data_IF_649374294194
#
_entry.id   IF_649374294194
#
_cell.length_a   1.000
_cell.length_b   1.000
_cell.length_c   1.000
_cell.angle_alpha   90.00
_cell.angle_beta   90.00
_cell.angle_gamma   90.00
#
_symmetry.space_group_name_H-M   'P 1'
#
loop_
_entity.id
_entity.type
_entity.pdbx_description
1 polymer ?
#
# COMPACT_ATOMS: atom_id res chain seq x y z
N UNK A 1 14.49 17.38 -5.12
CA UNK A 1 13.34 17.49 -4.06
C UNK A 1 13.83 18.94 -3.32
N UNK A 2 11.98 19.42 -3.16
CA UNK A 2 11.88 20.58 -3.05
C UNK A 2 10.67 20.46 -1.60
N UNK A 3 10.71 20.91 -0.63
CA UNK A 3 9.87 20.79 0.20
C UNK A 3 8.97 22.18 0.40
N UNK A 4 9.11 23.09 -0.21
CA UNK A 4 8.20 24.00 -1.04
C UNK A 4 7.42 24.02 -2.62
N UNK A 5 6.99 23.10 -3.22
CA UNK A 5 6.23 23.02 -4.56
C UNK A 5 4.77 23.49 -5.01
N UNK A 6 4.51 24.34 -5.39
CA UNK A 6 3.39 24.71 -5.90
C UNK A 6 2.99 24.50 -7.24
N UNK A 7 1.93 23.49 -7.42
CA UNK A 7 1.14 23.33 -8.96
C UNK A 7 -0.09 23.76 -8.88
N UNK A 8 -0.60 24.38 -9.85
CA UNK A 8 -1.94 25.19 -10.47
C UNK A 8 -1.75 24.40 -11.58
N UNK A 9 -2.91 23.18 -11.36
CA UNK A 9 -3.38 22.67 -12.27
C UNK A 9 -5.01 22.71 -12.88
N UNK A 10 -5.36 24.05 -12.28
CA UNK A 10 -6.99 24.05 -13.01
C UNK A 10 -6.95 25.37 -12.74
N UNK A 11 -6.19 26.16 -13.52
CA UNK A 11 -6.73 27.63 -13.54
C UNK A 11 -7.74 27.95 -14.53
N UNK A 12 -8.61 29.07 -14.71
CA UNK A 12 -9.88 29.72 -15.57
C UNK A 12 -9.12 29.43 -16.33
N UNK A 13 -8.06 29.46 -17.11
CA UNK A 13 -7.84 29.47 -18.49
C UNK A 13 -7.04 27.64 -18.43
N UNK A 14 -7.66 27.13 -19.16
CA UNK A 14 -6.97 25.13 -19.15
C UNK A 14 -6.47 24.74 -19.79
N UNK A 15 -5.75 26.05 -20.75
CA UNK A 15 -4.68 25.70 -21.43
C UNK A 15 -3.44 25.88 -20.58
N UNK A 16 -3.12 26.83 -19.24
CA UNK A 16 -2.37 27.10 -18.07
C UNK A 16 -1.76 25.75 -17.19
N UNK A 17 -0.69 24.98 -17.37
CA UNK A 17 -0.39 24.42 -16.01
C UNK A 17 0.99 25.07 -15.76
N UNK A 18 0.27 25.84 -14.05
CA UNK A 18 1.87 26.66 -14.06
C UNK A 18 2.42 25.67 -12.51
N UNK A 19 3.97 25.64 -12.51
CA UNK A 19 4.33 25.31 -11.30
C UNK A 19 5.64 26.27 -10.58
N UNK A 20 5.56 26.18 -9.17
CA UNK A 20 6.40 27.26 -8.62
C UNK A 20 7.75 26.01 -7.57
N UNK A 21 8.54 26.72 -7.65
CA UNK A 21 9.57 25.93 -6.63
C UNK A 21 10.27 27.24 -5.64
N UNK A 22 10.27 27.37 -4.31
CA UNK A 22 11.21 28.23 -3.85
C UNK A 22 12.53 28.25 -4.38
N UNK A 23 13.59 29.42 -4.75
CA UNK A 23 14.84 29.15 -4.74
C UNK A 23 15.13 29.85 -6.05
N UNK A 24 16.50 29.85 -6.32
CA UNK A 24 16.85 30.43 -7.48
C UNK A 24 17.29 29.92 -9.02
N UNK A 25 17.39 28.41 -8.93
CA UNK A 25 17.40 27.49 -9.68
C UNK A 25 16.04 26.76 -9.32
N UNK A 26 15.85 25.91 -11.22
CA UNK A 26 14.48 25.33 -11.41
C UNK A 26 15.27 24.13 -12.16
N UNK A 27 15.20 22.81 -12.59
CA UNK A 27 15.72 22.49 -13.47
C UNK A 27 14.09 21.21 -13.66
N UNK A 28 13.72 21.37 -14.71
CA UNK A 28 12.87 20.61 -15.30
C UNK A 28 13.07 19.80 -16.73
N UNK A 29 12.58 18.86 -16.96
CA UNK A 29 12.59 17.72 -18.40
C UNK A 29 12.03 17.65 -19.27
N UNK A 30 11.43 18.18 -20.66
CA UNK A 30 10.27 18.07 -21.25
C UNK A 30 10.57 16.45 -21.81
N UNK A 31 9.83 15.64 -21.92
CA UNK A 31 9.89 14.42 -22.49
C UNK A 31 9.07 14.20 -23.89
N UNK A 32 9.64 14.25 -24.96
CA UNK A 32 8.95 14.25 -26.32
C UNK A 32 8.69 12.58 -26.95
N UNK A 33 8.13 12.11 -27.49
CA UNK A 33 7.83 10.63 -28.30
C UNK A 33 6.90 10.90 -29.66
N UNK A 34 6.68 10.27 -30.18
CA UNK A 34 6.34 9.69 -31.34
C UNK A 34 4.99 9.70 -30.95
N UNK A 35 4.75 8.90 -30.22
CA UNK A 35 3.51 7.78 -29.12
C UNK A 35 3.56 8.03 -27.67
N UNK A 36 3.15 7.30 -27.03
CA UNK A 36 2.79 7.73 -25.57
C UNK A 36 3.94 5.89 -24.87
N UNK A 37 4.38 5.20 -26.00
CA UNK A 37 5.35 3.97 -25.44
C UNK A 37 6.60 4.78 -25.57
N UNK A 38 6.90 5.33 -27.10
CA UNK A 38 8.31 6.40 -26.75
C UNK A 38 8.19 7.01 -25.81
N UNK A 39 7.32 8.01 -25.10
CA UNK A 39 7.61 8.63 -24.43
C UNK A 39 8.17 8.08 -23.15
N UNK A 40 7.53 6.94 -22.79
CA UNK A 40 7.50 6.28 -21.38
C UNK A 40 8.77 5.42 -21.64
N UNK A 41 9.53 5.32 -22.92
CA UNK A 41 10.84 4.81 -23.14
C UNK A 41 11.97 5.54 -22.86
N UNK A 42 11.71 6.59 -23.33
CA UNK A 42 12.71 7.83 -22.97
C UNK A 42 12.63 7.94 -21.45
N UNK A 43 11.44 8.38 -20.49
CA UNK A 43 11.45 8.32 -19.52
C UNK A 43 12.05 7.49 -19.14
N UNK A 44 11.77 6.01 -19.08
CA UNK A 44 12.15 5.16 -18.22
C UNK A 44 14.33 4.64 -18.51
N UNK A 45 14.18 5.11 -19.62
CA UNK A 45 15.96 5.54 -20.24
C UNK A 45 16.46 6.29 -19.12
N UNK A 46 15.80 7.63 -18.65
CA UNK A 46 16.46 8.44 -17.96
C UNK A 46 16.24 8.35 -16.13
N UNK A 47 15.29 7.76 -15.81
CA UNK A 47 14.89 7.72 -14.69
C UNK A 47 15.10 5.71 -14.23
N UNK A 48 15.03 5.11 -15.45
CA UNK A 48 15.57 3.48 -14.73
C UNK A 48 13.93 2.52 -14.84
N UNK A 49 14.22 1.76 -15.57
CA UNK A 49 13.06 0.40 -15.89
C UNK A 49 12.89 -0.44 -14.71
N UNK A 50 11.38 -0.54 -14.37
CA UNK A 50 10.96 -0.87 -13.53
C UNK A 50 11.58 -2.87 -13.78
N UNK A 51 11.18 -3.20 -12.55
CA UNK A 51 11.30 -4.75 -12.80
C UNK A 51 10.21 -5.10 -12.95
N UNK A 52 10.34 -6.35 -14.47
CA UNK A 52 9.01 -7.12 -14.58
C UNK A 52 8.69 -7.97 -13.31
N UNK A 53 7.40 -7.65 -12.99
CA UNK A 53 6.76 -8.73 -11.95
C UNK A 53 6.33 -9.52 -12.62
N UNK A 54 6.04 -10.58 -11.95
CA UNK A 54 5.61 -12.72 -11.98
C UNK A 54 4.47 -12.07 -12.65
N UNK A 55 4.36 -13.25 -13.57
CA UNK A 55 2.64 -13.29 -14.48
C UNK A 55 1.54 -13.41 -13.23
N UNK A 56 1.85 -13.67 -12.16
CA UNK A 56 0.47 -14.11 -11.49
C UNK A 56 0.51 -12.70 -10.51
N UNK A 57 1.27 -11.76 -10.50
CA UNK A 57 0.72 -10.64 -10.34
C UNK A 57 -0.45 -9.82 -11.07
N UNK A 58 -0.31 -10.11 -12.00
CA UNK A 58 -1.19 -9.49 -12.90
C UNK A 58 -2.96 -10.02 -12.98
N UNK A 59 -2.95 -11.28 -12.36
CA UNK A 59 -3.83 -12.06 -12.23
C UNK A 59 -5.30 -11.90 -11.18
N UNK A 60 -6.10 -12.29 -10.42
CA UNK A 60 -6.88 -11.70 -9.70
C UNK A 60 -6.35 -11.57 -8.31
N UNK A 61 -6.80 -10.29 -7.49
CA UNK A 61 -6.10 -10.49 -6.29
C UNK A 61 -7.76 -10.29 -5.68
N UNK A 62 -8.18 -11.03 -4.67
CA UNK A 62 -9.48 -10.74 -3.83
C UNK A 62 -9.20 -10.23 -2.28
N UNK A 63 -9.83 -9.73 -2.11
CA UNK A 63 -9.49 -9.08 -0.85
C UNK A 63 -11.11 -8.92 0.01
N UNK A 64 -11.03 -9.44 1.63
CA UNK A 64 -12.01 -9.69 2.59
C UNK A 64 -12.65 -7.67 2.51
N UNK A 65 -11.75 -7.18 2.60
CA UNK A 65 -11.98 -5.68 2.68
C UNK A 65 -12.09 -5.59 4.70
N UNK A 66 -12.32 -4.22 4.97
CA UNK A 66 -12.24 -4.04 6.12
C UNK A 66 -13.71 -4.01 6.78
N UNK A 67 -14.84 -4.46 5.86
CA UNK A 67 -16.26 -4.59 6.36
C UNK A 67 -16.60 -6.06 6.57
N UNK A 68 -15.58 -6.75 6.72
CA UNK A 68 -16.17 -8.15 6.79
C UNK A 68 -15.13 -8.85 7.83
N UNK A 69 -16.11 -9.07 8.96
CA UNK A 69 -15.06 -10.04 9.77
C UNK A 69 -15.00 -11.30 9.31
N UNK A 70 -13.96 -11.64 9.58
CA UNK A 70 -13.00 -13.13 8.67
C UNK A 70 -12.24 -13.48 9.75
N UNK A 71 -12.08 -14.74 9.22
CA UNK A 71 -11.52 -16.15 10.39
C UNK A 71 -11.27 -16.73 8.39
N UNK A 72 -10.51 -17.96 9.03
CA UNK A 72 -10.05 -18.95 8.15
C UNK A 72 -10.89 -19.66 7.18
N UNK A 73 -12.27 -20.05 8.05
CA UNK A 73 -13.32 -20.69 7.45
C UNK A 73 -14.18 -19.37 6.26
N UNK A 74 -14.52 -18.11 6.94
CA UNK A 74 -15.23 -17.24 6.20
C UNK A 74 -14.00 -16.83 5.02
N UNK A 75 -12.40 -16.75 5.34
CA UNK A 75 -11.86 -16.84 3.93
C UNK A 75 -11.67 -17.80 2.89
N UNK A 76 -12.06 -19.34 3.42
CA UNK A 76 -12.28 -20.36 2.93
C UNK A 76 -13.23 -20.16 1.71
N UNK A 77 -14.67 -20.21 2.47
CA UNK A 77 -15.90 -19.78 1.64
C UNK A 77 -15.51 -18.85 0.33
N UNK A 78 -14.68 -17.68 0.60
CA UNK A 78 -14.65 -17.01 -0.62
C UNK A 78 -13.88 -17.62 -1.54
N UNK A 79 -12.60 -18.49 -1.36
CA UNK A 79 -11.71 -18.81 -2.21
C UNK A 79 -12.64 -19.84 -2.82
N UNK A 80 -13.44 -20.49 -1.72
CA UNK A 80 -14.55 -21.81 -2.38
C UNK A 80 -15.28 -21.26 -3.86
N UNK A 81 -15.89 -20.22 -3.35
CA UNK A 81 -17.21 -19.62 -4.11
C UNK A 81 -16.23 -19.24 -5.42
N UNK A 82 -14.67 -19.19 -5.21
CA UNK A 82 -14.39 -18.52 -6.91
C UNK A 82 -14.01 -19.82 -7.84
N UNK A 83 -13.42 -20.68 -7.04
CA UNK A 83 -13.68 -21.70 -7.88
C UNK A 83 -14.48 -22.71 -8.11
N UNK A 84 -15.79 -22.42 -7.44
CA UNK A 84 -17.21 -23.40 -7.69
C UNK A 84 -17.42 -22.49 -8.83
N UNK A 85 -17.06 -21.87 -9.39
CA UNK A 85 -17.45 -20.69 -10.60
C UNK A 85 -16.30 -20.15 -11.62
N UNK A 86 -15.31 -20.82 -11.35
CA UNK A 86 -14.61 -21.37 -12.59
C UNK A 86 -13.46 -20.07 -12.75
N UNK A 87 -13.71 -18.69 -11.61
CA UNK A 87 -12.79 -17.89 -11.78
C UNK A 87 -11.58 -18.28 -11.16
N UNK A 88 -10.37 -17.70 -11.43
CA UNK A 88 -9.22 -18.26 -11.52
C UNK A 88 -8.91 -17.04 -10.82
N UNK A 89 -8.29 -17.26 -9.30
CA UNK A 89 -7.66 -16.59 -7.93
C UNK A 89 -6.01 -16.84 -7.96
N UNK A 90 -5.28 -15.96 -8.43
CA UNK A 90 -4.02 -15.92 -7.81
C UNK A 90 -3.52 -15.35 -6.32
N UNK A 91 -4.10 -14.20 -5.64
CA UNK A 91 -4.09 -13.51 -4.46
C UNK A 91 -4.52 -13.62 -3.52
N UNK A 92 -4.46 -13.73 -2.05
CA UNK A 92 -5.71 -13.92 -1.24
C UNK A 92 -5.45 -12.46 -0.48
N UNK A 93 -5.88 -11.34 -0.61
CA UNK A 93 -5.54 -10.00 0.21
C UNK A 93 -6.06 -10.19 1.54
N UNK A 94 -5.20 -10.52 2.97
CA UNK A 94 -6.46 -9.59 4.12
C UNK A 94 -6.34 -8.28 4.49
N UNK A 95 -7.39 -7.79 4.47
CA UNK A 95 -7.52 -6.37 4.80
C UNK A 95 -6.81 -6.23 6.32
N UNK A 96 -7.28 -4.65 7.40
CA UNK A 96 -6.63 -4.58 8.45
C UNK A 96 -6.56 -5.56 9.26
N UNK A 97 -7.82 -6.35 9.45
CA UNK A 97 -8.31 -7.17 10.87
C UNK A 97 -7.38 -8.71 10.74
N UNK A 98 -6.12 -8.81 9.90
CA UNK A 98 -5.27 -9.54 10.11
C UNK A 98 -4.81 -9.44 11.38
N UNK A 99 -4.29 -8.08 11.63
CA UNK A 99 -3.86 -7.71 13.11
C UNK A 99 -5.34 -7.89 14.12
N UNK A 100 -4.57 -7.53 15.38
CA UNK A 100 -5.72 -7.03 16.50
C UNK A 100 -6.80 -5.82 16.29
N UNK A 101 -7.61 -5.91 16.12
CA UNK A 101 -8.31 -4.45 15.80
C UNK A 101 -7.97 -3.52 17.16
N UNK A 102 -7.50 -2.05 16.17
CA UNK A 102 -6.68 -1.04 16.88
C UNK A 102 -5.49 -1.20 17.56
N UNK A 103 -4.61 -2.37 16.93
CA UNK A 103 -3.59 -2.51 16.95
C UNK A 103 -3.01 -2.69 15.76
N UNK A 104 -2.94 -1.36 14.64
CA UNK A 104 -2.63 -1.61 13.28
C UNK A 104 -1.20 -1.24 13.79
N UNK A 105 -0.79 -2.40 12.60
CA UNK A 105 0.68 -2.02 12.25
C UNK A 105 1.75 -2.57 13.44
N UNK A 106 1.27 -3.66 14.22
CA UNK A 106 2.08 -4.50 15.00
C UNK A 106 2.81 -5.38 14.15
N UNK A 107 2.25 -5.97 13.13
CA UNK A 107 2.62 -6.55 12.46
C UNK A 107 2.45 -8.44 12.52
N UNK A 108 1.68 -8.40 13.76
CA UNK A 108 0.96 -10.08 14.30
C UNK A 108 -0.13 -10.01 13.75
N UNK A 109 -0.45 -11.51 13.45
CA UNK A 109 -1.39 -12.11 13.42
C UNK A 109 -2.51 -12.10 14.96
N UNK A 110 -3.60 -11.49 14.66
CA UNK A 110 -4.48 -11.82 15.68
C UNK A 110 -5.09 -13.18 16.03
N UNK A 111 -4.79 -14.21 16.82
CA UNK A 111 -4.59 -15.65 17.50
C UNK A 111 -5.76 -15.76 17.46
N UNK A 112 -6.36 -14.69 18.10
CA UNK A 112 -8.12 -14.81 18.44
C UNK A 112 -9.09 -15.46 17.09
N UNK A 113 -8.50 -15.09 16.43
CA UNK A 113 -9.30 -15.43 14.85
C UNK A 113 -8.57 -16.05 14.13
N UNK A 114 -6.88 -16.05 13.98
CA UNK A 114 -6.30 -17.24 13.04
C UNK A 114 -5.01 -17.61 13.84
N UNK A 115 -5.98 -18.85 15.05
CA UNK A 115 -5.38 -19.80 15.44
C UNK A 115 -4.29 -20.71 15.18
N UNK A 116 -4.48 -20.80 13.92
CA UNK A 116 -2.93 -21.76 13.54
C UNK A 116 -2.19 -21.04 11.96
N UNK A 117 -2.00 -19.78 12.30
CA UNK A 117 -1.32 -18.95 11.20
C UNK A 117 -0.44 -19.97 10.25
N UNK A 118 0.47 -20.77 10.49
CA UNK A 118 1.56 -21.75 9.95
C UNK A 118 0.63 -22.31 8.95
N UNK A 119 0.19 -22.88 9.98
CA UNK A 119 -0.91 -24.24 9.16
C UNK A 119 -1.67 -23.70 7.78
N UNK A 120 -2.55 -22.41 7.87
CA UNK A 120 -3.73 -21.87 6.92
C UNK A 120 -2.23 -21.10 5.67
N UNK A 121 -1.59 -20.71 5.96
CA UNK A 121 -0.74 -20.32 4.89
C UNK A 121 -0.32 -21.04 3.96
N UNK A 122 0.25 -22.28 4.62
CA UNK A 122 0.63 -23.86 3.78
C UNK A 122 -0.63 -24.07 3.41
N UNK A 123 -1.89 -24.17 4.03
CA UNK A 123 -3.11 -24.72 2.71
C UNK A 123 -3.17 -23.77 1.90
N UNK A 124 -3.40 -22.20 1.47
CA UNK A 124 -3.50 -21.83 0.92
C UNK A 124 -2.27 -21.60 -0.45
N UNK A 125 -1.35 -21.67 0.39
CA UNK A 125 0.04 -21.93 -0.79
C UNK A 125 0.20 -23.67 -1.62
N UNK A 126 -0.65 -24.48 -0.91
CA UNK A 126 -1.04 -26.08 -1.34
C UNK A 126 -1.90 -25.56 -2.17
N UNK A 127 -2.85 -24.52 -2.38
CA UNK A 127 -3.55 -23.95 -3.57
C UNK A 127 -3.24 -23.40 -4.42
N UNK A 128 -2.23 -22.69 -5.11
CA UNK A 128 -1.41 -22.22 -5.52
C UNK A 128 -1.26 -20.41 -5.61
N UNK A 129 -2.44 -20.05 -4.21
CA UNK A 129 -2.19 -18.82 -3.76
C UNK A 129 -1.29 -18.10 -3.20
N UNK A 130 -0.64 -16.79 -4.05
CA UNK A 130 -0.36 -15.78 -2.77
C UNK A 130 -1.01 -15.42 -1.90
N UNK A 131 -0.41 -14.57 -0.84
CA UNK A 131 -1.20 -14.34 0.16
C UNK A 131 -0.53 -12.72 0.25
N UNK A 132 -0.97 -11.68 0.41
CA UNK A 132 -0.88 -10.44 0.79
C UNK A 132 -1.41 -10.18 2.25
N UNK A 133 -0.88 -9.45 2.57
CA UNK A 133 -2.00 -8.81 4.29
C UNK A 133 -1.13 -6.87 4.10
N UNK A 134 -2.93 -6.44 4.47
CA UNK A 134 -2.78 -4.83 4.18
C UNK A 134 -1.72 -4.40 5.41
N UNK A 135 -0.89 -3.05 5.16
CA UNK A 135 -0.61 -2.34 5.82
C UNK A 135 -0.78 -0.57 5.71
N UNK A 136 -0.56 0.27 6.96
CA UNK A 136 -0.26 1.75 6.69
C UNK A 136 0.44 1.60 7.58
N UNK A 137 0.64 3.39 7.33
CA UNK A 137 1.80 3.93 8.13
C UNK A 137 1.88 4.54 9.57
N UNK A 138 0.57 4.02 9.57
CA UNK A 138 -0.24 4.32 11.26
C UNK A 138 0.21 3.37 12.19
N UNK A 139 0.68 3.53 13.62
CA UNK A 139 1.08 2.59 14.29
C UNK A 139 0.35 3.08 15.71
N UNK A 140 -0.37 1.80 16.17
CA UNK A 140 -1.14 2.14 17.18
C UNK A 140 -0.57 2.12 18.69
N UNK A 141 -0.89 3.37 19.38
CA UNK A 141 0.04 3.88 20.49
C UNK A 141 0.62 2.37 21.67
N UNK A 142 -0.91 1.49 21.63
CA UNK A 142 -0.46 0.39 22.41
C UNK A 142 0.50 -0.66 21.66
N UNK A 143 0.97 -0.60 20.81
CA UNK A 143 2.05 -1.44 20.45
C UNK A 143 3.26 -1.09 21.13
N UNK A 144 3.74 -2.70 20.48
CA UNK A 144 5.62 -2.84 20.86
C UNK A 144 6.34 -1.33 19.69
N UNK A 145 5.99 -1.59 18.56
CA UNK A 145 6.31 -0.32 17.63
C UNK A 145 6.51 0.63 17.62
N UNK A 146 4.98 1.13 18.26
CA UNK A 146 5.19 2.70 18.75
C UNK A 146 5.80 3.13 19.87
N UNK A 147 6.48 2.03 20.82
CA UNK A 147 7.35 2.11 21.75
C UNK A 147 8.40 2.42 21.58
N UNK A 148 8.83 1.64 20.85
CA UNK A 148 10.61 1.95 19.96
C UNK A 148 10.66 3.22 19.08
N UNK A 149 9.49 3.60 18.28
CA UNK A 149 9.29 4.61 17.64
C UNK A 149 9.31 5.98 18.21
N UNK A 150 8.71 6.01 19.65
CA UNK A 150 9.03 7.00 20.21
C UNK A 150 10.53 6.90 21.38
N UNK A 151 10.66 5.76 21.31
CA UNK A 151 12.43 6.16 22.10
C UNK A 151 13.41 6.58 20.98
N UNK A 152 13.26 5.93 19.59
CA UNK A 152 14.09 6.01 19.26
C UNK A 152 13.94 7.07 18.05
N UNK A 153 12.86 8.07 18.41
CA UNK A 153 12.45 9.26 17.54
C UNK A 153 11.79 9.26 15.89
N UNK A 154 11.54 7.51 15.23
CA UNK A 154 10.96 7.36 13.96
C UNK A 154 9.57 7.67 13.92
N UNK A 155 8.79 8.43 14.54
CA UNK A 155 7.44 8.98 14.44
C UNK A 155 7.38 10.22 13.94
N UNK A 156 6.83 10.53 13.13
CA UNK A 156 6.72 12.02 12.63
C UNK A 156 5.91 12.46 13.55
N UNK A 157 7.10 14.19 13.96
CA UNK A 157 6.76 15.03 15.09
C UNK A 157 6.33 15.89 14.72
N UNK A 158 5.07 16.50 15.54
CA UNK A 158 4.15 18.08 14.99
C UNK A 158 5.17 19.20 14.61
N UNK A 159 4.97 19.59 14.11
CA UNK A 159 5.71 21.17 13.32
C UNK A 159 5.76 21.81 14.46
N UNK A 160 4.74 22.34 15.67
CA UNK A 160 5.48 22.95 17.32
C UNK A 160 6.27 22.26 18.10
N UNK A 161 6.59 21.17 17.79
CA UNK A 161 7.53 20.51 18.74
C UNK A 161 6.72 19.62 19.62
N UNK A 162 5.60 19.70 19.58
CA UNK A 162 4.97 19.35 21.20
C UNK A 162 4.73 17.96 20.97
N UNK A 163 5.67 17.11 20.39
CA UNK A 163 5.42 15.55 20.54
C UNK A 163 4.80 15.36 19.05
N UNK A 164 4.43 13.89 18.85
CA UNK A 164 4.49 13.00 17.84
C UNK A 164 2.69 13.53 17.04
N UNK A 165 3.09 13.64 15.86
CA UNK A 165 1.65 13.97 15.20
C UNK A 165 0.75 12.38 15.36
N UNK A 166 -0.48 13.02 15.62
CA UNK A 166 -1.67 11.44 15.89
C UNK A 166 -2.54 11.99 14.50
N UNK A 167 -3.25 11.18 14.29
CA UNK A 167 -4.10 10.72 13.26
C UNK A 167 -5.33 10.23 14.27
N UNK A 168 -6.35 11.15 14.03
CA UNK A 168 -7.88 10.71 14.79
C UNK A 168 -8.58 9.99 13.78
N UNK A 169 -8.71 8.47 13.72
CA UNK A 169 -9.58 8.02 12.97
C UNK A 169 -11.29 8.15 12.93
#
# INVERSE_FOLDING_TARGET
>A
HSDNVSFEVASEKVENVGFSVKGEEIRYHVIYGDDIKGVLETYTDLTGKPALPPAWSFGLWLSTSFTTNYDENTTNSFIQGMADRDIPLNVFHFDCFWMKELHWCDFEWDERIFPDVPGMLKRYKDKGLKICVWINPYIAQGTAFFKEGMEKGYLVQRADGRGVKQIDN
#
